data_IF_599494545982
#
_entry.id   IF_599494545982
#
_cell.length_a   1.000
_cell.length_b   1.000
_cell.length_c   1.000
_cell.angle_alpha   90.00
_cell.angle_beta   90.00
_cell.angle_gamma   90.00
#
_symmetry.space_group_name_H-M   'P 1'
#
loop_
_entity.id
_entity.type
_entity.pdbx_description
1 polymer ?
#
# COMPACT_ATOMS: atom_id res chain seq x y z
N UNK A 1 -16.74 -6.95 -7.71
CA UNK A 1 -15.60 -7.62 -8.36
C UNK A 1 -14.87 -8.85 -7.31
N UNK A 2 -14.35 -9.57 -7.72
CA UNK A 2 -13.61 -10.54 -6.62
C UNK A 2 -12.21 -10.17 -6.11
N UNK A 3 -11.90 -10.31 -4.96
CA UNK A 3 -10.75 -10.26 -4.07
C UNK A 3 -9.52 -11.10 -3.95
N UNK A 4 -8.10 -10.52 -4.82
CA UNK A 4 -7.36 -10.97 -5.45
C UNK A 4 -6.13 -10.61 -3.86
N UNK A 5 -4.64 -11.46 -4.40
CA UNK A 5 -3.56 -11.07 -3.51
C UNK A 5 -2.46 -10.78 -4.55
N UNK A 6 -2.31 -9.46 -4.40
CA UNK A 6 -0.95 -8.81 -4.64
C UNK A 6 0.18 -8.76 -3.68
N UNK A 7 1.33 -8.61 -4.86
CA UNK A 7 2.43 -8.29 -3.79
C UNK A 7 2.77 -7.11 -5.02
N UNK A 8 3.11 -6.12 -4.10
CA UNK A 8 3.41 -5.02 -4.15
C UNK A 8 4.83 -4.10 -3.93
N UNK A 9 5.82 -3.85 -4.42
CA UNK A 9 6.89 -3.59 -4.18
C UNK A 9 7.56 -2.46 -4.74
N UNK A 10 8.84 -1.37 -4.21
CA UNK A 10 9.15 -0.40 -4.45
C UNK A 10 10.74 -0.54 -4.60
N UNK A 11 11.34 0.40 -5.55
CA UNK A 11 13.07 0.59 -5.62
C UNK A 11 13.30 2.34 -5.02
N UNK A 12 12.43 2.98 -4.82
CA UNK A 12 12.43 4.79 -4.71
C UNK A 12 12.84 5.02 -3.25
N UNK A 13 12.42 4.48 -2.16
CA UNK A 13 12.50 5.03 -1.14
C UNK A 13 13.36 3.38 -0.41
N UNK A 14 14.54 3.59 -0.52
CA UNK A 14 15.62 2.46 0.42
C UNK A 14 16.37 2.91 1.00
N UNK A 15 15.98 4.22 1.53
CA UNK A 15 17.01 4.66 2.75
C UNK A 15 16.46 3.42 4.14
N UNK A 16 16.96 4.39 5.31
CA UNK A 16 16.35 3.90 6.46
C UNK A 16 14.54 4.48 6.70
N UNK A 17 13.73 3.43 7.67
CA UNK A 17 12.74 3.93 8.37
C UNK A 17 11.43 3.50 6.92
N UNK A 18 11.75 2.57 5.85
CA UNK A 18 11.16 2.62 4.88
C UNK A 18 10.56 1.11 4.39
N UNK A 19 9.10 1.26 3.89
CA UNK A 19 8.53 -0.18 2.95
C UNK A 19 9.66 -0.69 1.84
N UNK A 20 9.56 -1.54 2.07
CA UNK A 20 10.26 -2.24 0.44
C UNK A 20 9.09 -3.00 -0.11
N UNK A 21 8.18 -3.82 0.37
CA UNK A 21 7.02 -4.39 0.08
C UNK A 21 6.01 -4.78 0.78
N UNK A 22 4.89 -5.41 0.10
CA UNK A 22 4.20 -6.07 0.99
C UNK A 22 2.81 -7.01 0.07
N UNK A 23 2.60 -7.71 0.80
CA UNK A 23 1.35 -8.67 0.10
C UNK A 23 0.08 -8.10 0.54
N UNK A 24 -0.93 -7.47 -0.67
CA UNK A 24 -2.25 -6.73 0.11
C UNK A 24 -3.71 -7.43 -1.16
N UNK A 25 -4.47 -7.01 -0.39
CA UNK A 25 -5.67 -7.49 -0.90
C UNK A 25 -6.11 -6.57 -1.83
N UNK A 26 -7.01 -6.69 -2.87
CA UNK A 26 -7.22 -5.72 -3.55
C UNK A 26 -8.20 -6.08 -4.75
N UNK A 27 -8.95 -5.38 -5.76
CA UNK A 27 -9.68 -6.21 -6.51
C UNK A 27 -8.82 -6.22 -8.11
N UNK A 28 -8.04 -5.84 -7.89
CA UNK A 28 -6.80 -5.25 -9.27
C UNK A 28 -5.95 -4.57 -9.25
N UNK A 29 -4.91 -4.47 -9.99
CA UNK A 29 -3.51 -3.75 -10.00
C UNK A 29 -3.58 -2.46 -9.32
N UNK A 30 -4.17 -1.57 -9.90
CA UNK A 30 -4.62 -0.14 -9.77
C UNK A 30 -4.83 -0.49 -8.28
N UNK A 31 -6.04 -0.83 -7.47
CA UNK A 31 -6.35 -0.58 -6.48
C UNK A 31 -5.56 -0.97 -5.68
N UNK A 32 -4.56 -2.46 -5.70
CA UNK A 32 -3.53 -2.78 -5.10
C UNK A 32 -2.14 -1.27 -5.25
N UNK A 33 -1.45 -0.94 -6.02
CA UNK A 33 -1.10 0.09 -5.70
C UNK A 33 -1.33 1.31 -4.99
N UNK A 34 -2.37 1.49 -4.51
CA UNK A 34 -3.43 2.64 -3.92
C UNK A 34 -3.10 2.26 -2.51
N UNK A 35 -2.25 0.73 -1.94
CA UNK A 35 -2.38 0.21 -0.63
C UNK A 35 -0.81 0.73 -0.03
N UNK A 36 -1.15 1.65 1.37
CA UNK A 36 -0.06 2.16 1.79
C UNK A 36 0.72 0.76 2.54
N UNK A 37 1.86 0.17 2.47
CA UNK A 37 2.10 -1.45 3.27
C UNK A 37 2.05 -1.02 5.33
N UNK A 38 2.37 0.36 5.71
CA UNK A 38 1.94 0.49 6.88
C UNK A 38 0.69 -0.37 7.64
N UNK A 39 -0.39 -0.45 6.41
CA UNK A 39 -2.46 -0.96 7.20
C UNK A 39 -2.87 0.03 7.62
N UNK A 40 -1.95 1.23 7.90
CA UNK A 40 -2.83 2.46 8.53
C UNK A 40 -4.19 2.94 7.86
N UNK A 41 -5.02 2.59 8.58
CA UNK A 41 -6.79 3.20 8.05
C UNK A 41 -6.68 4.90 7.92
N UNK A 42 -5.43 5.63 8.57
CA UNK A 42 -4.91 6.86 8.50
C UNK A 42 -4.54 7.34 7.30
N UNK A 43 -4.12 6.50 6.38
CA UNK A 43 -3.13 6.55 5.71
C UNK A 43 -3.98 6.46 3.92
N UNK A 44 -4.27 7.75 3.36
CA UNK A 44 -4.33 7.33 1.62
C UNK A 44 -3.76 7.90 0.52
N UNK A 45 -3.89 7.44 -0.43
CA UNK A 45 -3.06 7.93 -1.69
C UNK A 45 -4.57 9.00 -2.39
N UNK A 46 -3.78 10.44 -1.91
CA UNK A 46 -4.58 11.39 -2.90
C UNK A 46 -3.94 11.48 -4.32
N UNK A 47 -5.27 11.13 -5.09
CA UNK A 47 -4.78 11.41 -6.92
C UNK A 47 -4.76 13.13 -7.21
N UNK A 48 -5.32 13.57 -6.47
CA UNK A 48 -5.30 15.32 -6.40
C UNK A 48 -4.38 16.08 -6.61
N UNK A 49 -3.20 15.32 -5.78
CA UNK A 49 -2.17 15.92 -5.52
C UNK A 49 -0.79 15.76 -5.51
N UNK A 50 -1.28 14.26 -5.92
CA UNK A 50 -0.19 12.48 -6.07
C UNK A 50 0.60 12.65 -5.00
N UNK A 51 -0.01 12.36 -3.27
CA UNK A 51 0.89 12.27 -3.06
C UNK A 51 0.00 11.17 -1.18
N UNK A 52 0.90 10.79 -0.95
CA UNK A 52 0.76 10.09 0.40
C UNK A 52 0.16 10.96 1.75
N UNK A 53 -1.26 10.77 2.18
CA UNK A 53 -1.90 11.48 3.53
C UNK A 53 -2.27 10.89 4.57
N UNK A 54 -1.75 11.55 5.43
CA UNK A 54 -1.84 10.72 6.77
C UNK A 54 -3.03 12.06 7.66
N UNK A 55 -4.00 10.86 8.24
CA UNK A 55 -4.87 11.72 9.09
C UNK A 55 -4.26 11.88 10.15
N UNK A 56 -4.08 12.86 10.80
CA UNK A 56 -3.94 13.04 12.57
C UNK A 56 -4.90 14.25 13.08
N UNK A 57 -6.03 13.51 13.75
CA UNK A 57 -7.06 14.42 14.95
C UNK A 57 -7.82 14.78 13.33
N UNK A 58 -8.06 16.51 13.37
CA UNK A 58 -8.21 16.73 12.39
C UNK A 58 -7.98 17.06 10.97
N UNK A 59 -6.86 16.95 10.80
CA UNK A 59 -5.75 17.47 10.05
C UNK A 59 -4.93 16.34 9.03
N UNK A 60 -4.65 17.20 8.12
CA UNK A 60 -3.67 15.87 7.42
C UNK A 60 -2.51 16.18 6.98
N UNK A 61 -1.68 15.26 7.03
CA UNK A 61 -0.04 15.53 6.76
C UNK A 61 0.09 14.68 5.24
N UNK A 62 1.15 15.12 4.85
CA UNK A 62 1.92 14.43 3.72
C UNK A 62 2.97 13.07 4.07
N UNK A 63 2.97 12.22 4.02
CA UNK A 63 3.46 11.08 4.21
C UNK A 63 4.92 10.53 2.86
N UNK A 64 5.61 10.52 3.80
CA UNK A 64 6.66 9.77 2.46
C UNK A 64 7.14 8.63 2.25
N UNK A 65 7.16 7.94 3.04
CA UNK A 65 7.64 6.61 3.51
C UNK A 65 7.26 5.34 2.34
N UNK A 66 6.33 5.38 1.71
CA UNK A 66 6.09 4.39 0.36
C UNK A 66 6.03 5.21 -1.17
N UNK A 67 6.16 4.44 -1.97
CA UNK A 67 6.47 5.18 -3.44
C UNK A 67 5.20 5.72 -3.95
N UNK A 68 5.31 6.59 -4.98
CA UNK A 68 3.53 6.81 -5.82
C UNK A 68 3.30 5.59 -6.70
N UNK A 69 2.35 5.82 -6.95
CA UNK A 69 1.82 4.10 -7.82
C UNK A 69 2.26 3.99 -8.71
N UNK A 70 2.99 4.93 -9.64
CA UNK A 70 3.61 4.97 -11.05
C UNK A 70 4.90 4.28 -10.75
N UNK A 71 5.73 3.80 -9.60
CA UNK A 71 6.74 3.94 -8.60
C UNK A 71 6.78 1.93 -8.63
N UNK A 72 5.54 1.57 -8.27
CA UNK A 72 5.26 0.64 -7.61
C UNK A 72 4.99 -0.76 -8.60
N UNK A 73 6.13 -1.81 -8.57
CA UNK A 73 5.72 -2.96 -9.32
C UNK A 73 4.72 -3.55 -8.48
N UNK A 74 3.43 -4.29 -9.31
CA UNK A 74 2.81 -4.95 -8.57
C UNK A 74 2.59 -6.50 -9.00
N UNK A 75 2.65 -7.67 -8.76
CA UNK A 75 2.34 -9.04 -9.07
C UNK A 75 0.97 -9.23 -8.54
N UNK A 76 0.32 -10.60 -9.52
CA UNK A 76 -0.60 -11.24 -9.16
C UNK A 76 0.04 -12.26 -7.97
N UNK A 77 -0.51 -12.78 -7.01
CA UNK A 77 0.22 -13.75 -6.11
C UNK A 77 -1.11 -14.89 -6.31
N UNK A 78 -2.85 -14.45 -6.02
CA UNK A 78 -3.64 -15.74 -6.28
C UNK A 78 -4.81 -14.42 -6.43
N UNK A 79 -5.61 -15.60 -7.24
CA UNK A 79 -7.15 -14.79 -7.73
C UNK A 79 -8.07 -15.02 -6.64
N UNK A 80 -7.83 -15.56 -5.64
CA UNK A 80 -8.87 -15.65 -4.25
C UNK A 80 -8.42 -15.42 -3.37
N UNK A 81 -8.94 -14.84 -2.08
CA UNK A 81 -8.52 -14.53 -1.19
C UNK A 81 -9.34 -15.91 -0.09
N UNK A 82 -9.23 -16.10 1.36
CA UNK A 82 -9.92 -16.98 1.73
C UNK A 82 -11.34 -15.85 2.28
N UNK A 83 -12.24 -16.43 3.00
CA UNK A 83 -13.43 -15.71 3.80
C UNK A 83 -12.45 -14.71 5.36
N UNK A 84 -13.09 -13.99 5.64
CA UNK A 84 -12.82 -12.73 6.38
C UNK A 84 -11.60 -12.19 5.98
N UNK A 85 -11.01 -11.79 4.53
CA UNK A 85 -10.42 -10.62 4.32
C UNK A 85 -10.94 -9.81 3.62
N UNK A 86 -10.88 -8.26 3.74
CA UNK A 86 -11.36 -6.88 3.63
C UNK A 86 -10.20 -6.65 2.13
N UNK A 87 -11.17 -5.98 1.00
CA UNK A 87 -10.59 -4.68 0.56
C UNK A 87 -9.43 -3.85 1.37
N UNK A 88 -7.91 -3.51 0.74
CA UNK A 88 -7.38 -2.92 1.06
C UNK A 88 -6.60 -3.54 2.44
N UNK A 89 -6.60 -4.50 2.80
CA UNK A 89 -5.70 -5.00 3.92
C UNK A 89 -4.48 -5.81 3.34
N UNK A 90 -3.94 -5.33 4.11
CA UNK A 90 -1.97 -5.71 4.27
C UNK A 90 -1.54 -7.21 5.05
N UNK A 91 -1.48 -8.09 4.13
CA UNK A 91 -1.34 -9.34 4.88
C UNK A 91 0.10 -9.47 5.61
N UNK A 92 0.60 -8.80 4.83
CA UNK A 92 1.79 -8.82 5.47
C UNK A 92 3.30 -7.81 4.49
N UNK A 93 3.83 -6.97 5.45
CA UNK A 93 4.50 -6.08 4.94
C UNK A 93 5.93 -6.17 5.79
N UNK A 94 7.30 -5.79 4.18
CA UNK A 94 8.40 -5.74 4.79
C UNK A 94 9.05 -4.50 4.97
N UNK A 95 9.34 -3.88 6.45
CA UNK A 95 9.82 -2.97 7.11
C UNK A 95 11.25 -2.81 7.16
N UNK A 96 12.20 -2.09 6.83
CA UNK A 96 13.70 -1.75 6.93
C UNK A 96 13.74 -0.15 8.02
N UNK A 97 13.60 -1.47 9.69
CA UNK A 97 14.18 -0.16 10.41
C UNK A 97 15.79 -0.13 10.60
N UNK A 98 16.06 1.17 10.41
CA UNK A 98 17.37 1.85 10.74
C UNK A 98 17.95 2.17 11.79
#
# INVERSE_FOLDING_TARGET
MSLKLYLISQRVNNEYDTYSDAVVVAENEEAAKRIHPSGCIYTRWNDKDNEWQFKHNRDLYAGSSWAEPKDITCTLVAEAVAPGYSAGQVVCASYHAG
#
